data_IF_719209757675
#
_entry.id   IF_719209757675
#
_cell.length_a   1.000
_cell.length_b   1.000
_cell.length_c   1.000
_cell.angle_alpha   90.00
_cell.angle_beta   90.00
_cell.angle_gamma   90.00
#
_symmetry.space_group_name_H-M   'P 1'
#
loop_
_entity.id
_entity.type
_entity.pdbx_description
1 polymer ?
#
# COMPACT_ATOMS: atom_id res chain seq x y z
N UNK A 1 73.55 -11.08 5.09
CA UNK A 1 72.33 -9.85 5.11
C UNK A 1 71.65 -10.73 3.73
N UNK A 2 70.32 -11.12 3.97
CA UNK A 2 69.23 -11.71 3.29
C UNK A 2 67.58 -11.70 4.07
N UNK A 3 67.64 -10.57 4.43
CA UNK A 3 66.34 -10.86 5.74
C UNK A 3 65.63 -10.15 5.52
N UNK A 4 65.51 -9.04 4.15
CA UNK A 4 64.72 -8.00 4.57
C UNK A 4 63.83 -7.91 3.02
N UNK A 5 64.37 -9.05 1.96
CA UNK A 5 62.87 -8.96 0.96
C UNK A 5 61.38 -9.25 1.39
N UNK A 6 61.51 -9.99 1.69
CA UNK A 6 60.10 -11.47 2.23
C UNK A 6 59.27 -10.27 3.07
N UNK A 7 59.26 -9.21 2.90
CA UNK A 7 58.57 -8.18 3.91
C UNK A 7 57.45 -7.62 3.06
N UNK A 8 58.55 -7.23 2.46
CA UNK A 8 57.34 -5.86 1.00
C UNK A 8 57.28 -6.62 0.11
N UNK A 9 57.00 -8.25 -0.19
CA UNK A 9 55.76 -8.73 -1.17
C UNK A 9 54.83 -9.51 -0.71
N UNK A 10 55.03 -9.25 0.92
CA UNK A 10 53.89 -9.93 1.50
C UNK A 10 52.58 -8.85 1.99
N UNK A 11 53.32 -7.66 1.72
CA UNK A 11 52.25 -6.24 1.93
C UNK A 11 52.08 -5.89 0.48
N UNK A 12 52.37 -6.17 0.12
CA UNK A 12 52.74 -6.11 -1.73
C UNK A 12 51.12 -7.38 -1.67
N UNK A 13 51.49 -8.16 -1.80
CA UNK A 13 50.39 -9.15 -2.13
C UNK A 13 49.04 -9.16 -1.48
N UNK A 14 49.27 -8.37 -0.09
CA UNK A 14 47.75 -8.11 0.73
C UNK A 14 47.01 -6.52 0.08
N UNK A 15 47.67 -6.00 -0.12
CA UNK A 15 47.13 -4.79 -0.89
C UNK A 15 46.46 -5.03 -2.58
N UNK A 16 47.48 -5.79 -3.26
CA UNK A 16 46.69 -6.50 -4.45
C UNK A 16 45.15 -7.32 -4.38
N UNK A 17 45.38 -7.72 -3.25
CA UNK A 17 44.88 -8.82 -2.90
C UNK A 17 42.95 -8.04 -2.28
N UNK A 18 43.50 -7.22 -1.45
CA UNK A 18 42.15 -6.17 -1.14
C UNK A 18 41.76 -5.38 -2.08
N UNK A 19 42.84 -4.91 -3.09
CA UNK A 19 42.22 -4.08 -4.09
C UNK A 19 41.46 -4.60 -5.18
N UNK A 20 41.69 -6.28 -5.52
CA UNK A 20 40.87 -6.96 -6.28
C UNK A 20 39.51 -7.29 -5.83
N UNK A 21 39.70 -7.60 -4.24
CA UNK A 21 38.64 -8.03 -3.16
C UNK A 21 37.58 -6.36 -3.56
N UNK A 22 37.48 -5.59 -3.09
CA UNK A 22 37.31 -4.09 -3.51
C UNK A 22 36.74 -4.07 -4.88
N UNK A 23 37.40 -4.52 -6.13
CA UNK A 23 37.17 -4.00 -7.21
C UNK A 23 36.41 -5.20 -7.51
N UNK A 24 35.84 -6.05 -7.49
CA UNK A 24 34.98 -6.87 -7.63
C UNK A 24 34.02 -7.03 -6.99
N UNK A 25 33.59 -6.72 -5.48
CA UNK A 25 32.78 -6.19 -4.58
C UNK A 25 32.09 -4.67 -5.63
N UNK A 26 32.90 -3.90 -5.99
CA UNK A 26 32.27 -2.65 -6.37
C UNK A 26 31.67 -3.34 -7.71
N UNK A 27 32.15 -4.03 -8.58
CA UNK A 27 31.54 -4.43 -10.28
C UNK A 27 30.12 -5.25 -9.62
N UNK A 28 30.15 -6.17 -8.73
CA UNK A 28 29.02 -7.01 -8.34
C UNK A 28 27.44 -5.59 -7.83
N UNK A 29 28.13 -4.52 -7.04
CA UNK A 29 27.42 -3.99 -6.80
C UNK A 29 26.80 -2.77 -7.69
N UNK A 30 27.62 -2.66 -8.59
CA UNK A 30 27.14 -1.73 -9.59
C UNK A 30 25.97 -2.41 -10.62
N UNK A 31 26.38 -3.93 -11.23
CA UNK A 31 25.65 -4.70 -11.50
C UNK A 31 24.52 -5.37 -10.77
N UNK A 32 24.10 -5.26 -9.61
CA UNK A 32 23.23 -5.10 -9.16
C UNK A 32 22.05 -4.56 -9.30
N UNK A 33 22.69 -3.18 -8.86
CA UNK A 33 22.17 -1.76 -8.71
C UNK A 33 21.79 -1.46 -10.76
N UNK A 34 22.38 -1.84 -11.60
CA UNK A 34 21.82 -1.63 -12.63
C UNK A 34 20.85 -2.49 -13.33
N UNK A 35 20.76 -3.88 -12.93
CA UNK A 35 19.96 -4.70 -12.99
C UNK A 35 18.68 -4.89 -12.51
N UNK A 36 18.31 -4.02 -10.80
CA UNK A 36 17.83 -3.09 -10.56
C UNK A 36 16.45 -2.51 -11.09
N UNK A 37 17.46 -1.20 -11.38
CA UNK A 37 16.71 -0.38 -12.31
C UNK A 37 16.45 -0.58 -13.79
N UNK A 38 17.02 -1.87 -14.38
CA UNK A 38 16.35 -2.59 -15.50
C UNK A 38 15.15 -3.10 -15.28
N UNK A 39 14.94 -3.91 -14.38
CA UNK A 39 14.25 -4.68 -14.17
C UNK A 39 13.24 -4.12 -13.13
N UNK A 40 13.46 -3.03 -12.20
CA UNK A 40 12.70 -2.69 -11.41
C UNK A 40 12.43 -3.74 -9.75
N UNK A 41 12.35 -2.99 -8.69
CA UNK A 41 12.31 -3.73 -7.58
C UNK A 41 11.12 -4.85 -7.75
N UNK A 42 10.97 -5.87 -7.54
CA UNK A 42 9.98 -6.94 -7.75
C UNK A 42 8.47 -6.65 -6.12
N UNK A 43 7.74 -6.58 -6.78
CA UNK A 43 6.32 -6.72 -5.90
C UNK A 43 6.41 -7.35 -4.82
N UNK A 44 5.99 -6.64 -3.86
CA UNK A 44 6.33 -7.96 -2.44
C UNK A 44 5.27 -8.53 -2.87
N UNK A 45 4.99 -9.90 -2.03
CA UNK A 45 4.43 -11.02 -1.58
C UNK A 45 3.25 -11.04 -0.86
N UNK A 46 1.88 -11.08 -0.90
CA UNK A 46 0.83 -10.98 0.01
C UNK A 46 -0.22 -11.62 -0.28
N UNK A 47 -0.96 -12.19 0.79
CA UNK A 47 -2.61 -12.86 0.66
C UNK A 47 -3.52 -11.90 0.35
N UNK A 48 -4.38 -12.06 -0.68
CA UNK A 48 -5.50 -10.91 -1.30
C UNK A 48 -6.52 -11.49 -0.24
N UNK A 49 -6.76 -11.96 0.50
CA UNK A 49 -7.56 -12.52 1.58
C UNK A 49 -7.39 -11.79 2.76
N UNK A 50 -6.13 -12.12 3.04
CA UNK A 50 -5.45 -11.77 4.61
C UNK A 50 -5.09 -10.48 4.72
N UNK A 51 -4.76 -9.74 3.29
CA UNK A 51 -5.08 -8.26 3.17
C UNK A 51 -6.30 -7.55 3.34
N UNK A 52 -7.16 -8.21 2.44
CA UNK A 52 -8.44 -7.74 3.05
C UNK A 52 -9.55 -8.12 3.88
N UNK A 53 -8.83 -9.01 5.00
CA UNK A 53 -9.49 -9.05 6.44
C UNK A 53 -8.28 -7.78 7.10
N UNK A 54 -7.54 -7.44 7.01
CA UNK A 54 -6.42 -7.03 7.89
C UNK A 54 -7.09 -5.15 7.50
N UNK A 55 -7.31 -4.92 6.10
CA UNK A 55 -8.27 -3.87 5.86
C UNK A 55 -9.08 -3.21 6.21
N UNK A 56 -10.23 -4.61 6.59
CA UNK A 56 -11.58 -3.88 6.98
C UNK A 56 -11.24 -4.07 8.44
N UNK A 57 -10.53 -4.81 9.15
CA UNK A 57 -10.04 -4.33 10.60
C UNK A 57 -9.62 -2.93 10.73
N UNK A 58 -8.92 -2.11 9.54
CA UNK A 58 -8.50 -0.72 9.81
C UNK A 58 -9.91 0.12 9.45
N UNK A 59 -10.92 -0.10 8.87
CA UNK A 59 -11.57 0.35 8.06
C UNK A 59 -13.09 0.88 9.56
N UNK A 60 -12.87 -0.53 10.75
CA UNK A 60 -13.28 -0.77 11.99
C UNK A 60 -12.64 0.25 12.92
N UNK A 61 -11.63 0.03 12.70
CA UNK A 61 -10.79 1.43 13.70
C UNK A 61 -11.33 3.04 13.55
N UNK A 62 -11.54 3.35 11.95
CA UNK A 62 -11.64 4.25 11.96
C UNK A 62 -13.33 4.07 12.22
N UNK A 63 -14.44 3.81 11.86
CA UNK A 63 -15.78 3.55 12.14
C UNK A 63 -15.75 4.11 13.71
N UNK A 64 -15.11 3.38 14.48
CA UNK A 64 -15.19 3.14 16.30
C UNK A 64 -14.60 5.03 16.49
N UNK A 65 -13.73 5.33 15.74
CA UNK A 65 -13.00 6.64 15.89
C UNK A 65 -13.99 7.94 15.61
N UNK A 66 -14.79 7.57 14.61
CA UNK A 66 -15.46 8.40 13.79
C UNK A 66 -16.68 9.11 14.83
N UNK A 67 -17.59 7.97 16.10
CA UNK A 67 -18.32 8.13 16.91
C UNK A 67 -19.59 9.44 16.42
N UNK A 68 -20.15 8.21 15.45
CA UNK A 68 -21.39 8.64 14.64
C UNK A 68 -22.92 7.61 15.00
N UNK A 69 -23.24 7.65 16.13
CA UNK A 69 -24.14 6.48 16.78
C UNK A 69 -25.18 6.69 16.01
N UNK A 70 -25.85 7.87 15.64
CA UNK A 70 -26.78 8.39 14.08
C UNK A 70 -27.04 8.19 12.83
N UNK A 71 -25.76 7.86 12.72
CA UNK A 71 -25.58 7.31 11.21
C UNK A 71 -25.48 5.94 10.62
N UNK A 72 -26.12 5.50 9.63
CA UNK A 72 -26.22 4.39 9.17
C UNK A 72 -25.22 4.33 7.59
N UNK A 73 -25.28 2.40 8.01
CA UNK A 73 -24.66 2.04 6.36
C UNK A 73 -25.20 2.19 5.31
N UNK A 74 -24.98 2.99 4.48
CA UNK A 74 -25.89 3.40 3.05
C UNK A 74 -25.49 2.19 1.95
N UNK A 75 -26.46 1.57 2.00
CA UNK A 75 -26.89 0.29 1.09
C UNK A 75 -26.60 0.13 -0.45
N UNK A 76 -26.79 1.45 -0.82
CA UNK A 76 -27.02 1.97 -2.26
C UNK A 76 -25.46 2.93 -1.97
N UNK A 77 -24.78 2.48 -1.58
CA UNK A 77 -23.13 2.81 -2.01
C UNK A 77 -22.59 2.12 -3.26
N UNK A 78 -22.25 2.88 -3.90
CA UNK A 78 -21.82 2.78 -5.35
C UNK A 78 -20.46 1.33 -5.42
N UNK A 79 -20.02 1.72 -4.45
CA UNK A 79 -18.41 0.73 -4.24
C UNK A 79 -18.78 -0.13 -4.10
N UNK A 80 -17.90 -1.38 -4.34
CA UNK A 80 -17.95 -2.69 -4.50
C UNK A 80 -17.74 -3.66 -3.18
N UNK A 81 -17.14 -2.79 -1.77
CA UNK A 81 -16.60 -3.54 -0.83
C UNK A 81 -15.31 -3.52 -1.41
N UNK A 82 -15.24 -4.79 -1.12
CA UNK A 82 -13.74 -5.78 -0.93
C UNK A 82 -13.42 -6.10 -2.52
N UNK A 83 -12.43 -5.42 -2.85
CA UNK A 83 -11.75 -5.71 -4.27
C UNK A 83 -10.56 -5.82 -4.37
N UNK A 84 -10.34 -6.68 -5.60
CA UNK A 84 -8.78 -6.56 -5.87
C UNK A 84 -8.67 -6.53 -7.29
N UNK A 85 -7.75 -5.50 -7.42
CA UNK A 85 -7.33 -5.27 -8.99
C UNK A 85 -6.45 -5.29 -9.39
N UNK A 86 -6.07 -5.21 -10.81
CA UNK A 86 -5.15 -5.58 -11.08
C UNK A 86 -4.56 -3.84 -12.25
N UNK A 87 -5.61 -2.81 -12.41
CA UNK A 87 -5.50 -2.25 -13.22
C UNK A 87 -4.47 -1.28 -12.82
N UNK A 88 -4.78 -0.96 -11.68
CA UNK A 88 -4.00 0.18 -10.53
C UNK A 88 -2.18 -0.33 -10.83
N UNK A 89 -1.61 -1.51 -11.14
CA UNK A 89 -0.49 -2.18 -11.32
C UNK A 89 0.66 -2.10 -12.30
N UNK A 90 1.48 -1.50 -12.33
CA UNK A 90 2.04 -1.24 -13.70
C UNK A 90 3.58 -1.76 -13.37
N UNK A 91 4.09 -2.74 -14.50
CA UNK A 91 5.00 -3.01 -14.65
C UNK A 91 6.34 -1.96 -14.00
N UNK A 92 7.10 -2.74 -13.54
CA UNK A 92 8.50 -1.70 -12.78
C UNK A 92 9.58 -1.91 -13.73
N UNK A 93 10.21 -0.98 -13.49
CA UNK A 93 12.06 -0.98 -14.08
C UNK A 93 12.13 -0.27 -15.61
N UNK A 94 13.20 0.07 -15.97
CA UNK A 94 13.22 0.46 -17.54
C UNK A 94 13.22 0.15 -18.71
N UNK A 95 13.06 -1.32 -18.61
CA UNK A 95 12.70 -2.46 -19.35
C UNK A 95 11.38 -2.39 -20.13
N UNK A 96 10.68 -2.07 -19.04
CA UNK A 96 9.00 -1.89 -19.56
C UNK A 96 8.08 -0.31 -19.40
N UNK A 97 9.53 0.61 -19.99
CA UNK A 97 9.18 2.01 -20.08
C UNK A 97 8.68 2.35 -21.19
N UNK A 98 8.51 1.41 -22.43
CA UNK A 98 7.61 2.04 -23.63
C UNK A 98 6.64 1.29 -23.31
N UNK A 99 6.41 0.15 -22.32
CA UNK A 99 4.93 -0.13 -22.23
C UNK A 99 3.98 0.07 -21.80
N UNK A 100 4.63 1.35 -20.53
CA UNK A 100 3.81 2.51 -19.75
C UNK A 100 3.24 3.77 -20.85
N UNK A 101 3.86 3.61 -22.03
CA UNK A 101 3.64 5.15 -22.65
C UNK A 101 2.34 4.43 -23.46
N UNK A 102 1.53 3.43 -23.23
CA UNK A 102 0.17 2.97 -23.80
C UNK A 102 -1.23 3.84 -23.29
N UNK A 103 -1.63 4.07 -23.71
CA UNK A 103 -3.12 5.05 -22.84
C UNK A 103 -3.54 3.95 -22.03
N UNK A 104 -3.25 2.94 -22.48
CA UNK A 104 -3.90 1.41 -21.50
C UNK A 104 -2.60 0.40 -21.14
N UNK A 105 -1.69 1.01 -20.25
CA UNK A 105 -0.73 0.01 -20.18
C UNK A 105 -1.03 -1.23 -19.59
N UNK A 106 -0.72 -2.52 -19.93
CA UNK A 106 -0.96 -4.04 -19.46
C UNK A 106 -0.54 -4.09 -17.78
N UNK A 107 -1.31 -5.02 -17.24
CA UNK A 107 -0.89 -5.00 -15.68
C UNK A 107 0.28 -6.12 -15.53
N UNK A 108 0.82 -6.40 -14.56
CA UNK A 108 1.96 -7.79 -14.34
C UNK A 108 1.01 -8.38 -13.78
N UNK A 109 1.11 -10.14 -14.60
CA UNK A 109 0.45 -10.98 -14.13
C UNK A 109 0.31 -11.34 -12.23
N UNK A 110 -0.40 -11.97 -11.76
CA UNK A 110 -0.82 -11.96 -10.44
C UNK A 110 -0.18 -10.68 -9.60
N UNK A 111 -0.49 -9.91 -9.92
CA UNK A 111 -0.11 -8.28 -9.04
C UNK A 111 -1.48 -7.44 -8.84
N UNK A 112 -2.25 -7.42 -8.00
CA UNK A 112 -3.07 -6.46 -7.40
C UNK A 112 -3.43 -6.05 -6.45
N UNK A 113 -3.23 -4.38 -6.44
CA UNK A 113 -4.08 -4.11 -4.91
C UNK A 113 -5.19 -4.33 -4.74
N UNK A 114 -5.04 -4.34 -3.34
CA UNK A 114 -6.26 -4.49 -2.84
C UNK A 114 -6.99 -3.51 -1.66
N UNK A 115 -8.30 -3.28 -2.02
CA UNK A 115 -9.15 -2.01 -1.27
C UNK A 115 -10.84 -2.80 -0.50
N UNK A 116 -11.08 -1.77 0.51
CA UNK A 116 -12.30 -2.16 0.96
C UNK A 116 -12.98 -0.82 1.47
N UNK A 117 -13.81 -0.61 0.55
CA UNK A 117 -14.62 0.45 0.97
C UNK A 117 -15.55 0.78 1.43
N UNK A 118 -16.76 1.24 2.34
CA UNK A 118 -17.98 1.72 2.38
C UNK A 118 -18.45 3.08 2.50
N UNK A 119 -19.91 3.23 2.74
CA UNK A 119 -20.26 4.62 3.22
C UNK A 119 -21.18 4.63 4.31
N UNK A 120 -21.34 5.52 5.25
CA UNK A 120 -22.34 6.47 6.18
C UNK A 120 -23.34 6.85 5.30
N UNK A 121 -24.67 6.78 5.59
CA UNK A 121 -25.28 8.15 5.35
C UNK A 121 -25.90 8.92 6.44
N UNK A 122 -26.49 9.86 6.22
CA UNK A 122 -27.30 11.11 7.51
C UNK A 122 -26.22 11.32 7.87
N UNK A 123 -24.89 11.80 7.57
CA UNK A 123 -23.82 12.72 8.01
C UNK A 123 -23.37 13.80 7.19
N UNK A 124 -24.04 14.77 8.34
CA UNK A 124 -23.97 16.68 7.55
C UNK A 124 -22.43 17.02 7.95
N UNK A 125 -22.31 17.96 6.69
CA UNK A 125 -20.55 17.96 6.23
C UNK A 125 -20.33 18.50 8.41
N UNK A 126 -21.33 19.29 9.08
CA UNK A 126 -20.52 19.46 10.41
C UNK A 126 -20.06 18.88 11.13
N UNK A 127 -21.02 17.38 11.21
CA UNK A 127 -20.83 16.24 12.67
C UNK A 127 -19.63 15.37 11.30
N UNK A 128 -19.70 14.97 9.91
CA UNK A 128 -18.09 14.94 9.41
C UNK A 128 -16.74 15.50 9.73
N UNK A 129 -16.66 16.65 9.61
CA UNK A 129 -15.72 17.73 10.57
C UNK A 129 -15.34 17.31 11.79
N UNK A 130 -16.02 17.65 12.78
CA UNK A 130 -15.94 16.98 13.92
C UNK A 130 -15.76 15.49 13.73
N UNK A 131 -16.32 14.99 13.39
CA UNK A 131 -15.84 12.90 13.12
C UNK A 131 -14.12 12.93 12.76
N UNK A 132 -13.71 13.49 11.51
CA UNK A 132 -12.77 13.43 11.06
C UNK A 132 -11.37 14.17 11.74
N UNK A 133 -11.63 15.32 13.02
CA UNK A 133 -11.36 15.73 13.55
C UNK A 133 -10.71 14.63 14.36
N UNK A 134 -12.24 13.97 15.51
CA UNK A 134 -11.64 12.71 15.95
C UNK A 134 -10.90 11.48 15.89
N UNK A 135 -11.25 11.17 14.78
CA UNK A 135 -10.84 10.52 13.63
C UNK A 135 -8.92 10.48 13.60
N UNK A 136 -8.61 11.94 13.03
CA UNK A 136 -7.20 12.21 13.34
C UNK A 136 -6.80 12.17 14.55
N UNK A 137 -7.04 12.86 15.37
CA UNK A 137 -6.43 12.77 17.61
C UNK A 137 -6.42 11.64 17.83
N UNK A 138 -7.45 10.60 17.62
CA UNK A 138 -7.06 9.32 18.14
C UNK A 138 -6.23 8.30 17.38
N UNK A 139 -6.33 8.10 15.72
CA UNK A 139 -5.31 7.19 15.30
C UNK A 139 -3.72 7.87 15.40
N UNK A 140 -3.70 9.39 15.29
CA UNK A 140 -2.22 9.79 15.48
C UNK A 140 -1.80 9.11 16.85
N UNK A 141 -2.74 9.29 18.12
CA UNK A 141 -2.32 8.94 19.06
C UNK A 141 -2.02 7.32 18.99
N UNK A 142 -2.71 6.44 18.57
CA UNK A 142 -2.18 5.18 17.88
C UNK A 142 -0.88 5.21 16.95
N UNK A 143 -0.08 6.06 16.55
CA UNK A 143 0.58 6.10 15.84
C UNK A 143 0.89 6.17 14.34
N UNK A 144 -0.74 6.53 13.98
CA UNK A 144 -1.00 6.49 12.93
C UNK A 144 -0.54 7.71 11.89
N UNK A 145 -0.04 8.01 10.83
CA UNK A 145 0.55 9.26 10.44
C UNK A 145 -0.42 9.67 9.22
N UNK A 146 -0.82 11.02 9.45
CA UNK A 146 -1.73 11.90 8.66
C UNK A 146 -1.17 12.54 7.39
N UNK A 147 -1.31 11.68 6.13
CA UNK A 147 -0.72 12.12 4.61
C UNK A 147 -1.58 13.21 4.31
N UNK A 148 -2.81 13.27 4.41
CA UNK A 148 -4.31 14.48 3.61
C UNK A 148 -4.80 14.50 4.90
N UNK A 149 -5.10 16.10 5.01
CA UNK A 149 -6.08 16.67 5.53
C UNK A 149 -6.60 17.93 4.84
N UNK A 150 -8.05 17.65 4.36
CA UNK A 150 -8.17 18.95 3.77
C UNK A 150 -9.61 19.61 3.80
N UNK A 151 -9.97 20.78 4.29
CA UNK A 151 -11.30 21.11 4.38
C UNK A 151 -11.51 22.27 3.99
N UNK A 152 -12.33 22.10 3.06
CA UNK A 152 -12.59 23.06 1.68
C UNK A 152 -13.71 23.36 1.43
N UNK A 153 -14.56 24.35 1.07
CA UNK A 153 -15.99 24.34 0.57
C UNK A 153 -16.25 23.00 -0.43
N UNK A 154 -15.47 22.45 -1.08
CA UNK A 154 -15.91 21.44 -2.23
C UNK A 154 -15.10 20.20 -1.50
N UNK A 155 -14.21 19.75 -0.33
CA UNK A 155 -13.58 18.87 -0.23
C UNK A 155 -13.35 19.18 1.14
N UNK A 156 -13.71 17.55 1.91
CA UNK A 156 -13.87 17.43 3.00
C UNK A 156 -13.02 15.86 3.39
N UNK A 157 -11.68 16.19 3.10
CA UNK A 157 -10.91 14.28 3.32
C UNK A 157 -10.17 14.25 4.30
N UNK A 158 -9.84 13.28 4.69
CA UNK A 158 -8.49 12.95 5.85
C UNK A 158 -8.37 11.13 4.97
N UNK A 159 -6.57 11.29 5.54
CA UNK A 159 -5.61 10.22 4.74
C UNK A 159 -5.32 9.60 5.93
N UNK A 160 -4.63 8.78 6.14
CA UNK A 160 -3.75 8.50 7.39
C UNK A 160 -3.17 7.18 6.68
N UNK A 161 -1.95 7.28 6.86
CA UNK A 161 -1.12 5.91 6.56
C UNK A 161 -0.44 5.05 8.31
N UNK A 162 -0.69 3.80 7.67
CA UNK A 162 -0.61 2.73 9.20
C UNK A 162 1.14 2.79 9.53
N UNK A 163 1.54 2.43 10.68
CA UNK A 163 3.30 2.25 10.72
C UNK A 163 3.53 1.31 10.68
N UNK A 164 2.90 0.28 9.87
CA UNK A 164 3.51 -1.22 9.93
C UNK A 164 3.65 -1.26 8.90
N UNK A 165 2.75 -1.05 7.69
CA UNK A 165 2.03 -1.79 6.79
C UNK A 165 2.17 -0.75 5.42
N UNK A 166 2.31 0.41 5.74
CA UNK A 166 1.94 1.61 4.58
C UNK A 166 0.47 1.71 3.79
N UNK A 167 -0.39 0.79 4.73
CA UNK A 167 -1.97 0.65 4.12
C UNK A 167 -1.76 2.00 4.27
N UNK A 168 -3.08 2.69 3.33
CA UNK A 168 -3.94 4.15 3.47
C UNK A 168 -5.29 3.96 3.86
N UNK A 169 -5.68 4.58 5.05
CA UNK A 169 -6.90 4.87 5.14
C UNK A 169 -7.37 5.96 4.50
N UNK A 170 -8.22 6.73 3.89
CA UNK A 170 -8.72 7.64 3.61
C UNK A 170 -10.47 7.51 4.34
N UNK A 171 -10.99 9.04 5.05
CA UNK A 171 -12.44 9.21 4.99
C UNK A 171 -12.97 10.50 4.21
N UNK A 172 -13.51 10.35 3.49
CA UNK A 172 -14.39 11.93 2.80
C UNK A 172 -15.89 11.51 2.86
N UNK A 173 -15.97 13.26 2.46
CA UNK A 173 -17.73 13.54 1.91
C UNK A 173 -17.99 13.19 0.54
N UNK A 174 -19.29 12.89 0.57
CA UNK A 174 -19.86 12.33 -0.79
C UNK A 174 -21.13 13.34 -0.65
N UNK A 175 -21.44 13.52 -1.77
CA UNK A 175 -22.80 14.20 -1.79
C UNK A 175 -24.47 13.87 -0.95
N UNK A 176 -25.32 14.45 -0.67
CA UNK A 176 -25.98 13.58 -0.13
C UNK A 176 -26.11 13.04 1.51
N UNK A 177 -25.05 14.06 2.14
CA UNK A 177 -24.65 13.58 3.36
C UNK A 177 -24.01 12.43 3.70
N UNK A 178 -23.39 11.78 2.58
CA UNK A 178 -22.53 10.47 3.06
C UNK A 178 -21.16 11.10 2.95
N UNK A 179 -20.73 9.87 4.03
CA UNK A 179 -19.55 9.70 4.28
C UNK A 179 -18.46 8.52 3.89
N UNK A 180 -17.93 8.17 3.00
CA UNK A 180 -17.22 7.00 3.05
C UNK A 180 -16.04 7.03 3.50
N UNK A 181 -15.68 5.32 4.15
CA UNK A 181 -14.43 5.00 4.65
C UNK A 181 -13.86 4.38 3.39
N UNK A 182 -12.57 4.02 3.68
CA UNK A 182 -12.18 3.10 2.40
C UNK A 182 -10.62 2.99 2.79
N UNK A 183 -9.95 1.84 2.64
CA UNK A 183 -8.75 1.78 2.86
C UNK A 183 -8.30 0.78 1.99
N UNK A 184 -7.00 1.03 1.64
CA UNK A 184 -5.93 0.10 0.47
C UNK A 184 -4.48 -0.09 1.10
N UNK A 185 -4.26 -1.10 0.37
CA UNK A 185 -3.02 -1.24 0.70
C UNK A 185 -2.22 -1.82 -1.29
N UNK A 186 -1.02 -0.94 -0.80
CA UNK A 186 -0.08 -1.09 -2.29
C UNK A 186 -0.14 -2.40 -3.21
N UNK A 187 -0.02 -2.14 -4.20
CA UNK A 187 0.14 -3.26 -5.13
C UNK A 187 1.11 -4.45 -4.85
N UNK A 188 0.43 -5.92 -4.83
CA UNK A 188 0.98 -7.15 -4.51
C UNK A 188 1.16 -7.87 -5.31
N UNK A 189 1.72 -9.08 -4.68
CA UNK A 189 1.84 -10.35 -5.81
C UNK A 189 1.30 -10.94 -5.23
N UNK A 190 0.02 -11.60 -5.70
CA UNK A 190 -0.29 -13.06 -4.93
C UNK A 190 0.57 -14.46 -5.00
N UNK A 191 0.64 -15.24 -4.15
CA UNK A 191 1.15 -16.92 -4.13
C UNK A 191 0.01 -17.64 -5.05
N UNK A 192 1.57 -18.40 -5.77
CA UNK A 192 0.41 -19.87 -6.62
C UNK A 192 -0.49 -19.89 -5.83
N UNK A 193 -1.55 -20.59 -6.66
CA UNK A 193 -2.74 -20.91 -6.16
C UNK A 193 -3.14 -20.80 -4.94
N UNK A 194 -3.56 -19.02 -5.16
CA UNK A 194 -4.21 -18.04 -4.24
C UNK A 194 -5.79 -18.70 -5.47
N UNK A 195 -7.07 -18.68 -4.40
CA UNK A 195 -8.16 -19.22 -5.31
C UNK A 195 -8.65 -17.85 -6.31
N UNK A 196 -9.30 -17.94 -7.15
CA UNK A 196 -9.69 -16.85 -8.10
C UNK A 196 -11.32 -16.91 -8.79
N UNK A 197 -11.75 -16.16 -8.78
CA UNK A 197 -12.99 -15.97 -9.49
C UNK A 197 -12.94 -16.44 -11.28
N UNK A 198 -13.76 -15.79 -11.95
CA UNK A 198 -14.84 -16.37 -13.08
C UNK A 198 -13.95 -14.91 -14.07
N UNK A 199 -13.22 -13.99 -13.60
CA UNK A 199 -12.61 -13.02 -14.50
C UNK A 199 -10.96 -13.14 -13.68
N UNK A 200 -10.50 -14.21 -13.49
CA UNK A 200 -9.68 -14.72 -12.84
C UNK A 200 -8.77 -13.68 -11.86
N UNK A 201 -9.80 -13.05 -11.14
CA UNK A 201 -9.67 -11.64 -9.67
C UNK A 201 -9.27 -12.73 -8.29
N UNK A 202 -8.70 -12.30 -7.77
CA UNK A 202 -8.17 -13.39 -6.00
C UNK A 202 -9.60 -13.27 -5.51
N UNK A 203 -10.67 -14.24 -5.05
CA UNK A 203 -11.37 -14.15 -4.49
C UNK A 203 -11.03 -14.19 -3.09
N UNK A 204 -12.11 -12.58 -2.67
CA UNK A 204 -11.91 -12.39 -1.47
C UNK A 204 -12.97 -12.25 -0.87
N UNK A 205 -12.66 -12.21 0.76
CA UNK A 205 -13.63 -12.60 2.06
C UNK A 205 -14.72 -11.27 1.99
N UNK A 206 -15.90 -11.80 2.15
CA UNK A 206 -16.79 -10.40 2.51
C UNK A 206 -16.68 -9.77 3.88
N UNK A 207 -16.70 -8.35 2.93
CA UNK A 207 -16.48 -7.37 3.97
C UNK A 207 -17.65 -7.39 5.29
N UNK A 208 -16.75 -7.63 6.65
CA UNK A 208 -17.34 -7.24 8.00
C UNK A 208 -17.83 -5.47 8.79
N UNK A 209 -16.60 -4.81 7.96
CA UNK A 209 -16.88 -3.84 8.68
C UNK A 209 -18.12 -2.33 8.35
N UNK A 210 -19.18 -2.03 9.03
CA UNK A 210 -18.93 -1.73 10.99
C UNK A 210 -19.42 -2.99 11.13
N UNK A 211 -18.55 -3.38 12.11
CA UNK A 211 -20.03 -4.75 12.12
C UNK A 211 -20.96 -4.86 13.18
N UNK A 212 -20.65 -3.82 13.48
CA UNK A 212 -22.07 -2.71 14.18
C UNK A 212 -23.35 -2.54 13.48
N UNK A 213 -23.00 -2.55 12.38
CA UNK A 213 -24.02 -1.97 10.93
C UNK A 213 -24.36 -2.95 10.05
N UNK A 214 -23.43 -3.93 10.28
CA UNK A 214 -23.40 -5.51 9.69
C UNK A 214 -24.01 -6.46 10.66
N UNK A 215 -25.28 -6.53 10.83
CA UNK A 215 -26.03 -7.62 11.93
C UNK A 215 -27.09 -8.10 11.47
#
# INVERSE_FOLDING_TARGET
>A
MTQRHNRLGRRRSLLVASAAVLAVVSVMGVARWSERLWEGDPYPVADPAATAQRLDGHTQAVYDALDLPHAQLDPDWPGGGSEADGYGCYYRGLEHWSDQLNDSPPSPPHVVDVSNEWALKGVSRDQAVSALQRVRKELTRQGWKVTTYENSRSWLRLALKLPDTDDTVSVQTYPRDRLQVSAYADCARYPSGTPVDDLDEPELPAQRSPVQLRG
#
